data_IF_117780667011
#
_entry.id   IF_117780667011
#
_cell.length_a   1.000
_cell.length_b   1.000
_cell.length_c   1.000
_cell.angle_alpha   90.00
_cell.angle_beta   90.00
_cell.angle_gamma   90.00
#
_symmetry.space_group_name_H-M   'P 1'
#
loop_
_entity.id
_entity.type
_entity.pdbx_description
1 polymer ?
#
# COMPACT_ATOMS: atom_id res chain seq x y z
N UNK A 1 0.45 2.10 -13.09
CA UNK A 1 -0.46 1.45 -13.07
C UNK A 1 0.30 -0.45 -13.84
N UNK A 2 0.50 -0.86 -12.55
CA UNK A 2 1.26 -2.03 -12.36
C UNK A 2 0.87 -3.47 -13.61
N UNK A 3 1.30 -4.49 -14.43
CA UNK A 3 0.93 -5.32 -14.95
C UNK A 3 -0.48 -6.17 -14.00
N UNK A 4 -1.45 -6.04 -15.25
CA UNK A 4 -2.74 -6.86 -14.63
C UNK A 4 -2.20 -8.19 -13.82
N UNK A 5 -1.91 -8.85 -14.60
CA UNK A 5 -0.94 -10.34 -13.67
C UNK A 5 -0.15 -10.02 -12.54
N UNK A 6 0.30 -9.41 -12.54
CA UNK A 6 1.29 -8.93 -10.97
C UNK A 6 0.50 -9.26 -10.00
N UNK A 7 0.69 -9.98 -8.39
CA UNK A 7 -0.17 -10.18 -7.83
C UNK A 7 -0.02 -8.80 -7.10
N UNK A 8 1.46 -8.52 -6.96
CA UNK A 8 2.06 -7.30 -5.75
C UNK A 8 1.57 -6.31 -6.13
N UNK A 9 1.02 -6.31 -7.63
CA UNK A 9 0.10 -4.94 -7.88
C UNK A 9 -1.10 -4.67 -7.37
N UNK A 10 -1.83 -6.18 -7.20
CA UNK A 10 -3.02 -6.62 -7.08
C UNK A 10 -2.99 -6.13 -5.35
N UNK A 11 -2.31 -7.07 -4.90
CA UNK A 11 -2.07 -6.22 -3.10
C UNK A 11 -1.68 -5.07 -2.66
N UNK A 12 -1.44 -4.43 -3.64
CA UNK A 12 -0.65 -3.02 -3.56
C UNK A 12 -1.92 -2.37 -3.68
N UNK A 13 -3.06 -2.56 -4.42
CA UNK A 13 -4.27 -2.15 -4.85
C UNK A 13 -5.04 -1.96 -4.14
N UNK A 14 -5.06 -3.08 -3.18
CA UNK A 14 -6.44 -3.77 -2.17
C UNK A 14 -5.94 -2.65 -0.92
N UNK A 15 -4.41 -1.99 -0.50
CA UNK A 15 -4.31 -1.42 0.23
C UNK A 15 -5.37 -0.23 0.85
N UNK A 16 -5.29 -0.46 1.88
CA UNK A 16 -6.85 0.56 2.65
C UNK A 16 -5.90 1.93 2.57
N UNK A 17 -6.56 2.64 2.10
CA UNK A 17 -6.22 4.38 1.85
C UNK A 17 -7.33 5.42 2.09
N UNK A 18 -7.09 6.53 3.13
CA UNK A 18 -7.89 7.23 3.54
C UNK A 18 -8.32 8.25 2.48
N UNK A 19 -10.00 8.46 2.41
CA UNK A 19 -10.49 8.96 1.42
C UNK A 19 -11.51 10.01 1.95
N UNK A 20 -11.74 11.29 1.43
CA UNK A 20 -12.60 12.49 1.98
C UNK A 20 -13.97 12.49 0.75
N UNK A 21 -15.15 12.11 0.89
CA UNK A 21 -16.19 12.44 0.39
C UNK A 21 -16.57 13.74 -0.22
N UNK A 22 -16.12 14.71 -1.58
CA UNK A 22 -16.72 15.64 -1.75
C UNK A 22 -17.99 16.01 -1.84
N UNK A 23 -18.85 15.09 -2.18
CA UNK A 23 -20.33 15.18 -2.56
C UNK A 23 -21.01 13.87 -0.97
N UNK A 24 -22.83 14.37 -1.02
CA UNK A 24 -23.23 13.41 -0.10
C UNK A 24 -23.92 11.84 -1.11
N UNK A 25 -23.05 10.80 -0.97
CA UNK A 25 -23.46 9.57 -2.09
C UNK A 25 -24.96 8.74 -0.90
N UNK A 26 -25.83 8.60 -1.53
CA UNK A 26 -27.00 7.99 -0.92
C UNK A 26 -26.88 6.45 -1.26
N UNK A 27 -27.37 6.00 -0.59
CA UNK A 27 -27.08 3.83 -0.22
C UNK A 27 -25.76 3.48 -0.54
N UNK A 28 -24.34 4.38 0.28
CA UNK A 28 -23.16 3.99 0.25
C UNK A 28 -22.77 3.92 1.63
N UNK A 29 -23.41 4.05 2.46
CA UNK A 29 -22.61 3.93 4.66
C UNK A 29 -22.57 2.65 4.58
N UNK A 30 -22.57 1.57 4.04
CA UNK A 30 -21.34 0.55 3.85
C UNK A 30 -20.45 0.27 4.14
N UNK A 31 -19.96 1.31 3.33
CA UNK A 31 -18.59 1.96 3.00
C UNK A 31 -17.69 2.45 4.41
N UNK A 32 -18.42 3.10 5.23
CA UNK A 32 -18.00 3.56 6.53
C UNK A 32 -17.97 2.63 7.26
N UNK A 33 -17.48 1.01 6.63
CA UNK A 33 -17.32 0.09 8.10
C UNK A 33 -18.25 -0.01 8.82
N UNK A 34 -19.29 0.31 9.01
CA UNK A 34 -20.50 0.35 10.16
C UNK A 34 -21.77 -0.13 9.38
N UNK A 35 -21.74 -1.23 9.02
CA UNK A 35 -23.08 -1.91 8.59
C UNK A 35 -24.16 -1.79 9.25
N UNK A 36 -24.43 -1.64 10.21
CA UNK A 36 -25.29 -2.15 11.82
C UNK A 36 -25.72 -1.15 12.88
N UNK A 37 -25.49 0.13 12.31
CA UNK A 37 -25.82 0.90 13.20
C UNK A 37 -27.36 2.00 12.78
N UNK A 38 -27.75 1.77 12.03
CA UNK A 38 -28.74 2.09 11.47
C UNK A 38 -29.50 0.86 11.17
N UNK A 39 -28.92 -0.31 10.98
CA UNK A 39 -30.08 -1.52 10.62
C UNK A 39 -30.75 -1.79 11.30
N UNK A 40 -31.61 -1.48 12.74
CA UNK A 40 -32.32 -1.59 13.75
C UNK A 40 -33.80 -1.23 12.97
N UNK A 41 -34.21 -1.62 12.82
CA UNK A 41 -36.16 -1.32 12.22
C UNK A 41 -36.31 -2.87 11.66
N UNK A 42 -37.15 -3.63 12.22
CA UNK A 42 -37.63 -4.79 12.40
C UNK A 42 -38.47 -4.94 11.01
N UNK A 43 -38.91 -5.88 10.54
CA UNK A 43 -39.81 -5.81 9.51
C UNK A 43 -41.38 -6.42 9.40
N UNK A 44 -41.96 -5.29 9.81
CA UNK A 44 -43.56 -5.03 10.31
C UNK A 44 -44.17 -3.63 9.20
N UNK A 45 -44.64 -4.20 7.92
CA UNK A 45 -45.59 -3.93 7.14
C UNK A 45 -45.73 -2.60 7.03
N UNK A 46 -46.32 -2.16 5.82
CA UNK A 46 -47.63 -0.75 5.01
C UNK A 46 -46.51 -0.13 3.67
N UNK A 47 -47.54 -0.49 2.64
CA UNK A 47 -47.25 0.38 1.46
C UNK A 47 -47.24 1.72 1.44
N UNK A 48 -46.16 2.12 2.48
CA UNK A 48 -45.96 3.95 1.83
C UNK A 48 -44.45 3.95 2.05
N UNK A 49 -43.91 4.70 0.61
CA UNK A 49 -42.66 5.00 0.61
C UNK A 49 -42.38 6.17 1.89
N UNK A 50 -41.77 5.70 2.82
CA UNK A 50 -41.60 6.65 3.87
C UNK A 50 -40.29 6.59 4.21
N UNK A 51 -39.19 7.68 3.75
CA UNK A 51 -38.06 8.33 4.61
C UNK A 51 -36.90 7.30 5.17
N UNK A 52 -36.67 5.98 4.42
CA UNK A 52 -35.73 4.88 5.33
C UNK A 52 -34.14 4.93 4.23
N UNK A 53 -34.64 5.59 2.87
CA UNK A 53 -33.78 5.47 2.14
C UNK A 53 -32.53 6.13 2.38
N UNK A 54 -32.92 7.57 3.34
CA UNK A 54 -31.99 8.14 3.75
C UNK A 54 -30.56 7.55 4.81
N UNK A 55 -31.08 6.69 5.22
CA UNK A 55 -30.43 5.70 6.04
C UNK A 55 -29.17 5.34 6.05
N UNK A 56 -28.50 5.33 4.73
CA UNK A 56 -27.43 4.51 4.06
C UNK A 56 -26.57 5.76 3.21
N UNK A 57 -26.47 7.54 3.74
CA UNK A 57 -26.22 8.35 2.93
C UNK A 57 -24.85 8.35 3.30
N UNK A 58 -23.52 8.25 3.04
CA UNK A 58 -22.29 8.87 3.02
C UNK A 58 -22.33 10.63 2.92
N UNK A 59 -22.20 11.44 3.86
CA UNK A 59 -22.08 12.56 3.94
C UNK A 59 -20.99 12.95 3.20
N UNK A 60 -21.34 14.26 2.76
CA UNK A 60 -20.22 15.22 2.58
C UNK A 60 -18.79 15.36 3.67
N UNK A 61 -17.64 15.48 3.41
CA UNK A 61 -16.91 15.70 4.54
C UNK A 61 -16.60 14.44 5.19
N UNK A 62 -16.91 13.34 4.70
CA UNK A 62 -16.98 11.82 5.90
C UNK A 62 -15.95 11.62 5.44
N UNK A 63 -14.88 11.29 6.28
CA UNK A 63 -14.16 10.28 5.89
C UNK A 63 -13.81 8.57 6.21
N UNK A 64 -13.16 8.18 4.80
CA UNK A 64 -13.48 6.55 5.05
C UNK A 64 -12.04 6.07 4.65
N UNK A 65 -11.89 5.39 5.01
CA UNK A 65 -10.84 3.97 4.13
C UNK A 65 -11.47 3.09 3.15
N UNK A 66 -11.00 3.55 1.83
CA UNK A 66 -11.20 2.78 0.89
C UNK A 66 -10.51 2.26 0.33
N UNK A 67 -10.12 0.73 -0.08
CA UNK A 67 -8.83 0.08 -1.07
C UNK A 67 -8.63 1.31 -2.61
N UNK A 68 -7.32 1.62 -2.83
CA UNK A 68 -6.69 2.34 -3.57
C UNK A 68 -7.45 2.52 -4.73
N UNK A 69 -7.87 1.46 -5.64
CA UNK A 69 -8.06 0.82 -6.96
C UNK A 69 -9.68 1.40 -6.85
N UNK A 70 -10.32 1.58 -5.80
CA UNK A 70 -11.73 2.06 -5.40
C UNK A 70 -11.40 3.64 -5.55
N UNK A 71 -10.94 3.98 -4.82
CA UNK A 71 -10.72 5.64 -3.84
C UNK A 71 -10.49 5.99 -5.29
N UNK A 72 -9.50 5.73 -6.47
CA UNK A 72 -9.04 6.28 -7.33
C UNK A 72 -10.25 6.24 -8.49
N UNK A 73 -10.78 5.56 -8.26
CA UNK A 73 -11.55 5.56 -9.36
C UNK A 73 -12.84 6.65 -9.07
N UNK A 74 -13.48 6.77 -7.42
CA UNK A 74 -13.85 8.09 -6.86
C UNK A 74 -13.42 9.58 -7.48
N UNK A 75 -11.93 9.10 -7.08
CA UNK A 75 -11.13 10.90 -7.30
C UNK A 75 -11.17 11.18 -8.30
N UNK A 76 -11.49 10.64 -9.58
CA UNK A 76 -11.34 11.03 -11.01
C UNK A 76 -12.86 10.96 -11.52
N UNK A 77 -14.06 10.40 -10.83
CA UNK A 77 -15.22 10.22 -10.96
C UNK A 77 -15.98 11.90 -10.77
N UNK A 78 -16.36 12.49 -11.90
CA UNK A 78 -16.81 14.07 -11.69
C UNK A 78 -18.47 13.63 -12.06
N UNK A 79 -18.95 13.44 -11.16
CA UNK A 79 -20.74 13.41 -11.44
C UNK A 79 -21.37 14.55 -11.66
N UNK A 80 -20.99 15.50 -11.25
CA UNK A 80 -21.17 16.87 -11.01
C UNK A 80 -20.64 18.00 -11.99
N UNK A 81 -20.11 17.69 -12.76
CA UNK A 81 -19.06 18.40 -13.86
C UNK A 81 -17.99 19.03 -12.91
N UNK A 82 -18.24 20.00 -11.84
CA UNK A 82 -17.46 21.16 -11.10
C UNK A 82 -16.85 20.77 -9.94
N UNK A 83 -16.87 18.90 -9.12
CA UNK A 83 -16.13 17.96 -8.07
C UNK A 83 -16.30 16.77 -8.40
N UNK A 84 -15.31 16.27 -8.11
CA UNK A 84 -14.83 15.09 -7.77
C UNK A 84 -16.03 14.48 -6.65
N UNK A 85 -16.14 13.01 -6.99
CA UNK A 85 -16.80 12.03 -5.51
C UNK A 85 -16.00 13.00 -4.42
N UNK A 86 -14.93 11.98 -4.71
CA UNK A 86 -14.24 11.68 -3.26
C UNK A 86 -12.74 12.49 -3.67
N UNK A 87 -11.89 13.31 -2.83
CA UNK A 87 -10.30 13.52 -2.36
C UNK A 87 -10.17 12.17 -1.96
N UNK A 88 -8.71 11.97 -2.52
CA UNK A 88 -7.46 11.07 -1.87
C UNK A 88 -6.48 11.51 -1.00
N UNK A 89 -6.21 11.01 0.38
CA UNK A 89 -5.24 11.42 1.30
C UNK A 89 -4.27 10.51 1.08
N UNK A 90 -3.14 11.26 1.38
CA UNK A 90 -1.80 10.28 1.75
C UNK A 90 -1.76 9.14 2.65
N UNK A 91 -1.44 8.37 2.83
CA UNK A 91 -1.21 6.85 3.70
C UNK A 91 -0.60 7.74 5.02
N UNK A 92 -1.37 6.80 5.85
CA UNK A 92 -0.13 6.91 7.22
C UNK A 92 1.64 6.46 6.97
N UNK A 93 1.62 5.42 5.98
CA UNK A 93 3.01 4.73 5.93
C UNK A 93 3.63 5.96 5.06
N UNK A 94 3.10 6.79 4.27
CA UNK A 94 3.84 7.89 3.31
C UNK A 94 3.78 8.89 4.48
N UNK A 95 3.51 9.20 5.57
CA UNK A 95 3.54 10.37 6.44
C UNK A 95 4.61 11.49 6.45
N UNK A 96 4.83 12.70 6.59
CA UNK A 96 5.60 13.46 6.55
C UNK A 96 6.83 12.84 7.56
N UNK A 97 6.34 12.31 9.04
CA UNK A 97 7.35 11.25 9.62
C UNK A 97 8.04 10.14 9.63
N UNK A 98 7.88 9.40 8.06
CA UNK A 98 8.47 8.48 8.01
C UNK A 98 9.40 8.94 7.29
N UNK A 99 8.95 9.95 5.82
CA UNK A 99 9.69 10.50 4.78
C UNK A 99 11.42 11.23 5.40
N UNK A 100 10.55 12.14 6.87
CA UNK A 100 12.27 12.51 7.59
C UNK A 100 12.53 11.56 7.87
N UNK A 101 12.10 10.38 8.15
CA UNK A 101 12.97 9.22 9.06
C UNK A 101 14.24 8.58 8.11
N UNK A 102 13.19 8.41 6.85
CA UNK A 102 14.32 7.80 5.68
C UNK A 102 14.97 8.31 5.28
N UNK A 103 14.63 10.04 5.03
CA UNK A 103 16.15 11.12 4.75
C UNK A 103 16.71 10.80 5.80
N UNK A 104 17.13 10.76 6.94
CA UNK A 104 17.55 10.71 8.09
C UNK A 104 18.37 9.46 8.34
N UNK A 105 18.17 8.25 8.38
CA UNK A 105 18.77 7.37 7.94
C UNK A 105 18.09 6.12 7.36
N UNK A 106 17.21 5.57 6.08
CA UNK A 106 16.83 4.66 5.59
C UNK A 106 17.21 3.49 6.07
N UNK A 107 18.21 2.92 6.53
CA UNK A 107 18.73 1.81 7.24
C UNK A 107 18.06 1.42 8.56
N UNK A 108 17.59 2.80 9.10
CA UNK A 108 17.03 2.30 10.95
C UNK A 108 15.58 1.94 10.36
N UNK A 109 15.13 2.51 9.59
CA UNK A 109 13.45 2.29 9.13
C UNK A 109 13.07 1.09 8.41
N UNK A 110 11.79 0.29 9.47
CA UNK A 110 11.42 -0.99 9.16
C UNK A 110 10.14 -0.54 8.04
N UNK A 111 10.36 -0.59 6.64
CA UNK A 111 9.56 -0.60 5.76
C UNK A 111 8.53 -1.35 5.70
N UNK A 112 8.67 -2.85 6.22
CA UNK A 112 7.54 -4.06 6.40
C UNK A 112 6.15 -3.52 7.38
N UNK A 113 6.96 -2.67 8.34
CA UNK A 113 5.77 -1.85 9.91
C UNK A 113 5.43 -1.16 9.10
N UNK A 114 5.72 0.13 8.02
CA UNK A 114 4.63 0.85 7.47
C UNK A 114 3.80 0.52 6.48
N UNK A 115 4.62 -0.39 5.59
CA UNK A 115 3.34 -0.90 4.58
C UNK A 115 4.05 -2.07 4.18
N UNK A 116 3.26 -3.45 3.42
CA UNK A 116 3.98 -4.73 2.89
C UNK A 116 4.28 -4.42 1.53
N UNK A 117 3.56 -3.23 0.94
CA UNK A 117 4.17 -3.32 -0.44
C UNK A 117 4.73 -1.58 -0.34
N UNK A 118 5.60 -1.31 0.60
CA UNK A 118 5.89 0.17 0.35
C UNK A 118 6.36 1.13 -0.73
N UNK A 119 7.37 0.58 -1.60
CA UNK A 119 7.61 1.07 -2.45
C UNK A 119 6.48 1.19 -3.54
N UNK A 120 5.83 0.16 -3.55
CA UNK A 120 4.44 -0.17 -4.81
C UNK A 120 3.52 1.03 -4.35
N UNK A 121 2.95 1.20 -3.36
CA UNK A 121 2.32 2.17 -2.72
C UNK A 121 2.57 3.85 -2.72
N UNK A 122 4.16 3.74 -2.81
CA UNK A 122 4.95 4.92 -2.80
C UNK A 122 4.91 5.28 -4.58
N UNK A 123 4.90 4.52 -5.17
CA UNK A 123 5.09 4.90 -6.47
C UNK A 123 3.33 5.20 -7.29
N UNK A 124 2.45 4.63 -6.57
CA UNK A 124 0.89 4.25 -6.82
C UNK A 124 0.51 6.13 -6.51
N UNK A 125 0.76 6.70 -5.46
CA UNK A 125 0.81 7.70 -4.98
C UNK A 125 1.19 8.69 -5.98
N UNK A 126 2.74 8.45 -6.12
CA UNK A 126 3.19 9.15 -7.25
C UNK A 126 2.81 9.82 -8.63
N UNK A 127 1.65 8.48 -8.76
CA UNK A 127 1.10 8.38 -10.01
C UNK A 127 -0.31 9.66 -9.73
N UNK A 128 -0.59 9.87 -8.17
CA UNK A 128 -1.97 10.33 -8.11
C UNK A 128 -1.67 11.94 -7.83
N UNK A 129 -0.61 12.01 -6.58
CA UNK A 129 0.48 13.10 -6.33
C UNK A 129 1.56 13.71 -6.97
N UNK A 130 1.67 14.84 -7.49
CA UNK A 130 2.95 15.12 -7.85
C UNK A 130 3.85 16.26 -6.32
N UNK A 131 4.62 14.83 -5.75
CA UNK A 131 5.53 15.10 -4.93
C UNK A 131 6.78 14.67 -5.14
N UNK A 132 7.43 15.40 -5.91
CA UNK A 132 9.07 15.38 -6.51
C UNK A 132 10.11 15.35 -5.25
N UNK A 133 10.05 16.09 -4.29
CA UNK A 133 10.82 15.66 -2.96
C UNK A 133 10.44 14.24 -2.38
N UNK A 134 9.92 13.53 -2.50
CA UNK A 134 9.10 12.22 -2.39
C UNK A 134 9.29 10.98 -3.26
N UNK A 135 9.63 11.62 -4.53
CA UNK A 135 10.59 10.70 -5.29
C UNK A 135 12.03 10.69 -5.39
N UNK A 136 12.59 11.52 -4.61
CA UNK A 136 14.22 11.49 -4.41
C UNK A 136 14.55 10.72 -2.92
N UNK A 137 13.74 11.10 -2.11
CA UNK A 137 13.75 9.96 -1.02
C UNK A 137 13.57 8.51 -1.22
N UNK A 138 12.39 8.55 -1.79
CA UNK A 138 12.42 7.14 -2.23
C UNK A 138 13.49 6.27 -2.93
N UNK A 139 14.23 7.09 -4.25
CA UNK A 139 14.88 6.41 -4.94
C UNK A 139 15.92 6.18 -4.26
N UNK A 140 16.81 7.43 -3.06
CA UNK A 140 18.02 6.91 -2.36
C UNK A 140 17.87 6.25 -0.89
N UNK A 141 16.81 5.90 -0.53
CA UNK A 141 16.19 4.93 0.38
C UNK A 141 16.88 3.43 -0.03
N UNK A 142 16.01 3.32 -1.79
CA UNK A 142 16.37 2.57 -2.47
C UNK A 142 17.46 2.05 -2.58
N UNK A 143 18.25 2.76 -2.96
CA UNK A 143 19.18 2.68 -3.26
C UNK A 143 20.79 2.36 -2.33
N UNK A 144 20.98 2.98 -1.11
CA UNK A 144 21.29 2.82 0.23
C UNK A 144 20.92 1.39 0.57
N UNK A 145 19.76 1.28 0.60
CA UNK A 145 19.18 -0.57 1.05
C UNK A 145 19.64 -1.24 0.29
N UNK A 146 19.04 -1.41 -1.45
CA UNK A 146 19.49 -2.56 -1.96
C UNK A 146 21.44 -2.60 -1.60
N UNK A 147 22.21 -1.74 -1.55
CA UNK A 147 23.61 -1.65 -1.24
C UNK A 147 23.42 -2.90 -0.01
N UNK A 148 22.54 -2.62 1.06
CA UNK A 148 23.04 -3.62 2.56
C UNK A 148 22.05 -5.03 2.04
N UNK A 149 21.23 -4.32 1.22
CA UNK A 149 20.42 -6.27 0.54
C UNK A 149 21.63 -7.02 0.25
N UNK A 150 22.48 -6.43 -0.57
CA UNK A 150 23.37 -7.50 -1.45
C UNK A 150 24.16 -8.12 -0.76
N UNK A 151 24.96 -7.14 0.33
CA UNK A 151 25.91 -7.52 1.09
C UNK A 151 25.02 -8.56 2.12
N UNK A 152 24.17 -8.83 2.62
CA UNK A 152 23.33 -9.67 3.32
C UNK A 152 23.23 -10.77 2.90
N UNK A 153 22.75 -10.75 1.70
CA UNK A 153 22.12 -12.17 0.73
C UNK A 153 23.54 -13.01 0.60
N UNK A 154 24.82 -12.16 0.28
CA UNK A 154 26.29 -13.34 0.24
C UNK A 154 26.36 -14.15 1.48
N UNK A 155 26.14 -13.12 2.38
CA UNK A 155 26.78 -13.90 3.78
C UNK A 155 25.60 -14.79 4.29
N UNK A 156 26.11 -15.84 3.80
CA UNK A 156 24.79 -17.37 3.90
C UNK A 156 24.99 -17.64 5.96
N UNK A 157 25.37 -17.10 6.62
CA UNK A 157 25.86 -17.55 7.70
C UNK A 157 25.52 -16.19 9.02
N UNK A 158 24.76 -15.11 8.24
CA UNK A 158 23.29 -14.07 9.31
C UNK A 158 22.25 -14.56 8.90
N UNK A 159 22.19 -16.03 8.58
CA UNK A 159 20.63 -16.76 8.41
C UNK A 159 20.16 -16.79 9.52
N UNK A 160 20.53 -17.01 11.25
CA UNK A 160 20.40 -16.74 11.65
C UNK A 160 20.44 -15.48 12.82
N UNK A 161 19.40 -15.06 13.39
CA UNK A 161 19.06 -14.20 14.29
C UNK A 161 18.95 -12.96 13.56
N UNK A 162 20.17 -12.03 13.51
CA UNK A 162 20.12 -10.29 12.98
C UNK A 162 19.51 -10.58 11.21
N UNK A 163 20.35 -11.51 10.60
CA UNK A 163 20.04 -11.42 9.44
C UNK A 163 18.37 -11.99 8.92
N UNK A 164 17.71 -12.62 10.06
CA UNK A 164 15.98 -12.89 10.03
C UNK A 164 15.69 -11.84 10.94
N UNK A 165 16.20 -11.17 11.54
CA UNK A 165 15.41 -9.57 11.78
C UNK A 165 15.17 -8.49 10.08
N UNK A 166 16.72 -8.83 9.97
CA UNK A 166 16.87 -8.26 8.98
C UNK A 166 15.50 -8.01 7.77
N UNK A 167 15.44 -9.91 7.18
CA UNK A 167 14.70 -10.20 6.60
C UNK A 167 13.28 -9.81 6.72
N UNK A 168 12.91 -9.58 8.05
CA UNK A 168 11.96 -9.85 8.44
C UNK A 168 11.15 -8.31 8.07
N UNK A 169 12.01 -6.92 8.28
CA UNK A 169 11.79 -5.40 8.26
C UNK A 169 11.97 -5.42 6.67
N UNK A 170 12.57 -5.92 5.88
CA UNK A 170 12.07 -5.61 4.14
C UNK A 170 10.56 -6.08 3.88
N UNK A 171 10.79 -4.71 3.29
CA UNK A 171 9.11 -4.71 1.81
C UNK A 171 9.32 -5.80 1.05
N UNK A 172 7.80 -5.96 -0.04
CA UNK A 172 7.81 -6.96 -0.64
C UNK A 172 9.27 -7.14 -1.69
N UNK A 173 9.64 -6.11 -2.23
CA UNK A 173 10.21 -5.22 -3.78
C UNK A 173 11.36 -5.87 -2.63
N UNK A 174 12.09 -5.37 -1.85
CA UNK A 174 13.54 -5.65 -1.12
C UNK A 174 13.55 -7.19 -0.96
N UNK A 175 12.63 -8.18 -0.15
CA UNK A 175 12.47 -9.38 -0.50
C UNK A 175 12.51 -10.09 -1.68
N UNK A 176 11.95 -9.63 -2.55
CA UNK A 176 12.35 -10.15 -3.51
C UNK A 176 13.74 -9.91 -4.15
N UNK A 177 13.82 -8.86 -3.74
CA UNK A 177 15.73 -8.82 -3.98
C UNK A 177 16.81 -9.21 -3.52
N UNK A 178 16.60 -9.58 -2.43
CA UNK A 178 17.35 -10.40 -1.21
C UNK A 178 17.50 -11.75 -1.70
N UNK A 179 15.70 -12.34 -2.02
CA UNK A 179 15.91 -13.47 -2.85
C UNK A 179 16.50 -14.24 -3.49
N UNK A 180 16.26 -13.07 -4.61
CA UNK A 180 17.17 -13.28 -6.32
C UNK A 180 18.50 -13.60 -6.13
N UNK A 181 19.13 -12.35 -5.05
CA UNK A 181 20.59 -12.12 -4.92
C UNK A 181 20.85 -13.48 -4.09
N UNK A 182 20.34 -13.85 -2.99
CA UNK A 182 21.05 -14.90 -2.40
C UNK A 182 20.75 -16.31 -3.13
N UNK A 183 19.63 -16.70 -4.19
CA UNK A 183 19.33 -17.63 -4.90
C UNK A 183 20.64 -17.75 -6.00
N UNK A 184 21.16 -16.53 -6.84
CA UNK A 184 21.83 -16.29 -7.51
C UNK A 184 23.00 -16.64 -7.24
N UNK A 185 23.19 -16.42 -5.86
CA UNK A 185 24.78 -16.79 -5.25
C UNK A 185 24.75 -18.35 -4.92
N UNK A 186 23.89 -18.53 -4.23
CA UNK A 186 23.90 -19.94 -4.16
C UNK A 186 23.67 -21.26 -5.49
N UNK A 187 23.34 -20.58 -6.42
CA UNK A 187 22.93 -21.28 -7.51
C UNK A 187 24.61 -21.61 -8.16
N UNK A 188 25.67 -20.07 -8.37
CA UNK A 188 26.67 -20.26 -8.91
C UNK A 188 27.59 -21.11 -8.35
N UNK A 189 27.56 -21.02 -6.80
CA UNK A 189 28.16 -21.96 -5.90
C UNK A 189 27.85 -23.30 -6.44
N UNK A 190 26.65 -23.37 -5.91
CA UNK A 190 26.58 -24.86 -6.45
C UNK A 190 26.94 -25.53 -8.08
N UNK A 191 27.54 -24.80 -9.12
CA UNK A 191 27.60 -24.93 -10.29
C UNK A 191 28.97 -24.52 -10.34
N UNK A 192 29.70 -24.53 -9.71
CA UNK A 192 31.33 -24.53 -9.69
C UNK A 192 31.50 -25.69 -8.72
N UNK A 193 31.11 -26.14 -7.93
CA UNK A 193 30.83 -27.45 -7.14
C UNK A 193 30.97 -28.79 -8.33
N UNK A 194 30.07 -28.34 -9.17
CA UNK A 194 29.46 -29.41 -10.25
C UNK A 194 30.32 -29.83 -11.19
N UNK A 195 31.06 -28.39 -11.73
CA UNK A 195 31.91 -27.98 -12.60
C UNK A 195 33.59 -28.86 -12.24
N UNK A 196 33.82 -28.40 -11.23
CA UNK A 196 34.75 -29.59 -10.33
C UNK A 196 35.06 -30.91 -9.99
N UNK A 197 33.81 -31.21 -9.57
CA UNK A 197 33.52 -32.98 -9.98
C UNK A 197 33.53 -33.55 -11.64
N UNK A 198 33.80 -32.85 -12.60
CA UNK A 198 33.27 -33.25 -13.66
C UNK A 198 35.11 -33.29 -14.64
#
# INVERSE_FOLDING_TARGET
>A
MGSYYNIDAILTDAQKVPCTFELSVPNMGYLQGNPGEDACVSPISSDIPTQTDLLSQIKQGSKVELPLWLAEMLAVSNPSGNSSLATLDLPQALSQRVMNALKADPKTVDLRAQAQHFYNIGARMLELFEEEEMVDILTDTFKQRAAEISDQALNSRSALGEGADFARGLDETERQLFRAAHDGTTAVKKWFETAQKS
#
